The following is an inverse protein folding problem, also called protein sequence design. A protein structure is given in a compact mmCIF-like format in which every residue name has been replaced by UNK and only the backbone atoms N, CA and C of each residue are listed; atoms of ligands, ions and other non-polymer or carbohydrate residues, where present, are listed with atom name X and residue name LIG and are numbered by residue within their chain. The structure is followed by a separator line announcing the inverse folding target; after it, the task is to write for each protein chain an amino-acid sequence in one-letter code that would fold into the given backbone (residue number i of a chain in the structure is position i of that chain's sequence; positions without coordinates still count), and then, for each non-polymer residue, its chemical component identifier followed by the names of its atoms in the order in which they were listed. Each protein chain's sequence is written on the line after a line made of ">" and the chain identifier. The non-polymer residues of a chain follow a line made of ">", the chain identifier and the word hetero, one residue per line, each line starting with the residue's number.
data_IF_686695263846
#
_entry.id   IF_686695263846
#
_cell.length_a   1.000
_cell.length_b   1.000
_cell.length_c   1.000
_cell.angle_alpha   90.00
_cell.angle_beta   90.00
_cell.angle_gamma   90.00
#
_symmetry.space_group_name_H-M   'P 1'
#
loop_
_entity.id
_entity.type
_entity.pdbx_description
1 polymer ?
#
# COMPACT_ATOMS: atom_id res chain seq x y z
N UNK A 1 -15.46 59.88 25.04
CA UNK A 1 -15.34 58.62 24.85
C UNK A 1 -14.77 58.17 23.84
N UNK A 2 -13.70 57.87 23.36
CA UNK A 2 -12.85 57.29 22.02
C UNK A 2 -13.35 56.24 21.31
N UNK A 3 -14.24 56.09 20.13
CA UNK A 3 -14.26 55.12 19.31
C UNK A 3 -13.22 53.58 19.42
N UNK A 4 -14.02 53.24 19.53
CA UNK A 4 -12.45 51.69 18.78
C UNK A 4 -13.28 51.78 17.13
N UNK A 5 -12.36 51.31 16.41
CA UNK A 5 -11.50 51.14 15.33
C UNK A 5 -11.06 49.87 15.68
N UNK A 6 -11.39 48.64 15.01
CA UNK A 6 -10.90 47.36 14.62
C UNK A 6 -10.44 48.16 13.11
N UNK A 7 -9.01 47.41 13.11
CA UNK A 7 -8.48 47.26 11.49
C UNK A 7 -7.86 45.68 11.23
N UNK A 8 -8.24 44.99 10.44
CA UNK A 8 -7.96 43.72 10.60
C UNK A 8 -6.77 43.34 10.06
N UNK A 9 -5.97 42.84 10.26
CA UNK A 9 -4.67 42.02 9.56
C UNK A 9 -4.50 41.33 8.80
N UNK A 10 -4.74 41.38 7.36
CA UNK A 10 -4.70 40.21 6.17
C UNK A 10 -3.61 39.50 6.40
N UNK A 11 -3.93 38.50 6.67
CA UNK A 11 -2.57 37.62 6.06
C UNK A 11 -2.78 36.65 4.87
N UNK A 12 -1.51 36.84 4.42
CA UNK A 12 -1.17 36.34 3.18
C UNK A 12 -1.56 35.65 2.25
N UNK A 13 -2.66 36.05 0.99
CA UNK A 13 -3.19 35.05 0.26
C UNK A 13 -1.82 34.57 -0.56
N UNK A 14 -1.10 33.22 -0.47
CA UNK A 14 0.06 32.29 -1.08
C UNK A 14 0.09 30.97 -0.95
N UNK A 15 -0.51 30.95 -2.91
CA UNK A 15 -0.43 29.88 -3.79
C UNK A 15 0.80 29.51 -3.62
N UNK A 16 0.81 27.89 -3.60
CA UNK A 16 2.42 27.19 -4.42
C UNK A 16 3.10 26.97 -3.00
N UNK A 17 3.25 25.67 -2.70
CA UNK A 17 4.37 24.75 -2.07
C UNK A 17 4.49 24.72 -0.80
N UNK A 18 3.76 23.61 0.02
CA UNK A 18 4.45 22.91 0.77
C UNK A 18 4.93 22.55 2.29
N UNK A 19 4.30 23.36 2.68
CA UNK A 19 5.28 23.81 4.26
C UNK A 19 4.10 24.74 4.96
N UNK A 20 2.70 24.64 5.05
CA UNK A 20 1.71 25.36 5.84
C UNK A 20 1.44 24.62 7.54
N UNK A 21 1.30 25.61 8.65
CA UNK A 21 0.56 24.91 9.37
C UNK A 21 -0.17 23.88 9.05
N UNK A 22 0.26 23.20 9.90
CA UNK A 22 -1.27 21.82 9.96
C UNK A 22 -2.14 22.54 11.23
N UNK A 23 -3.34 22.18 10.22
CA UNK A 23 -4.87 22.27 10.90
C UNK A 23 -5.66 21.24 10.55
N UNK A 24 -6.17 20.56 11.07
CA UNK A 24 -7.52 19.44 11.05
C UNK A 24 -8.38 19.75 9.53
N UNK A 25 -9.00 21.13 9.76
CA UNK A 25 -9.67 21.42 8.75
C UNK A 25 -9.07 21.86 7.16
N UNK A 26 -7.60 21.80 7.26
CA UNK A 26 -7.17 21.59 6.19
C UNK A 26 -6.92 20.40 5.69
N UNK A 27 -6.16 19.27 6.15
CA UNK A 27 -6.05 17.76 6.08
C UNK A 27 -7.72 17.97 5.51
N UNK A 28 -8.62 18.35 6.09
CA UNK A 28 -10.45 17.46 5.85
C UNK A 28 -10.50 18.25 4.40
N UNK A 29 -9.97 19.61 4.22
CA UNK A 29 -10.29 20.02 2.90
C UNK A 29 -9.24 19.10 1.37
N UNK A 30 -7.84 19.04 1.85
CA UNK A 30 -7.38 18.22 0.75
C UNK A 30 -8.28 16.67 0.91
N UNK A 31 -8.56 16.11 2.24
CA UNK A 31 -8.90 14.82 2.18
C UNK A 31 -10.25 15.24 1.03
N UNK A 32 -11.15 15.81 1.01
CA UNK A 32 -12.20 16.69 0.03
C UNK A 32 -11.90 16.52 -1.24
N UNK A 33 -10.83 16.52 -1.21
CA UNK A 33 -9.86 16.71 -3.03
C UNK A 33 -9.36 15.69 -3.49
N UNK A 34 -9.30 14.73 -2.62
CA UNK A 34 -8.33 13.92 -2.86
C UNK A 34 -8.70 13.29 -3.99
N UNK A 35 -8.18 13.12 -5.01
CA UNK A 35 -8.37 11.73 -6.25
C UNK A 35 -7.73 10.48 -6.02
N UNK A 36 -8.32 9.32 -7.16
CA UNK A 36 -7.70 7.83 -7.12
C UNK A 36 -6.13 8.19 -8.28
N UNK A 37 -5.77 9.83 -8.25
CA UNK A 37 -4.33 9.57 -9.22
C UNK A 37 -3.54 10.06 -8.79
N UNK A 38 -2.26 9.42 -8.75
CA UNK A 38 -0.92 8.65 -8.31
C UNK A 38 -0.14 10.22 -7.77
N UNK A 39 -0.57 11.33 -8.21
CA UNK A 39 0.36 12.82 -7.81
C UNK A 39 -0.67 13.55 -7.11
N UNK A 40 -1.96 13.09 -6.85
CA UNK A 40 -3.00 13.60 -5.66
C UNK A 40 -2.49 12.60 -4.29
N UNK A 41 -2.85 11.76 -4.72
CA UNK A 41 -2.12 10.78 -3.47
C UNK A 41 -0.27 11.46 -2.58
N UNK A 42 0.41 11.17 -3.55
CA UNK A 42 1.73 11.44 -3.23
C UNK A 42 1.91 12.87 -2.67
N UNK A 43 1.33 13.56 -3.41
CA UNK A 43 1.31 15.33 -2.78
C UNK A 43 0.72 15.41 -1.44
N UNK A 44 -0.12 14.91 -1.31
CA UNK A 44 -1.10 14.80 -0.21
C UNK A 44 -0.29 13.90 1.02
N UNK A 45 0.06 12.75 0.81
CA UNK A 45 1.22 12.00 1.17
C UNK A 45 2.62 12.40 2.18
N UNK A 46 3.28 13.03 1.07
CA UNK A 46 4.06 14.03 1.35
C UNK A 46 3.93 15.20 2.54
N UNK A 47 2.76 16.07 2.57
CA UNK A 47 2.36 16.96 3.23
C UNK A 47 2.20 16.26 4.61
N UNK A 48 1.34 15.01 4.65
CA UNK A 48 1.04 14.27 5.92
C UNK A 48 2.16 14.33 6.29
N UNK A 49 3.48 13.27 5.69
CA UNK A 49 4.66 12.80 6.41
C UNK A 49 5.62 13.64 7.02
N UNK A 50 5.85 14.90 6.43
CA UNK A 50 6.38 16.61 6.92
C UNK A 50 5.62 16.83 8.37
N UNK A 51 4.17 16.45 8.21
CA UNK A 51 3.50 16.80 9.74
C UNK A 51 3.71 15.46 10.23
N UNK A 52 4.56 14.36 10.28
CA UNK A 52 4.40 13.10 11.47
C UNK A 52 4.44 13.29 12.93
N UNK A 53 5.21 14.50 13.19
CA UNK A 53 4.72 15.12 14.72
C UNK A 53 3.34 14.70 15.00
N UNK A 54 1.97 15.13 14.19
CA UNK A 54 0.96 15.60 14.35
C UNK A 54 0.42 13.70 13.91
N UNK A 55 0.96 12.79 13.36
CA UNK A 55 0.37 11.84 13.02
C UNK A 55 -1.02 11.19 14.03
N UNK A 56 -1.15 11.04 14.85
CA UNK A 56 -2.28 10.46 15.50
C UNK A 56 -3.29 11.46 15.46
N UNK A 57 -3.26 12.86 15.13
CA UNK A 57 -4.68 13.75 14.61
C UNK A 57 -4.78 13.57 13.13
N UNK A 58 -3.57 13.36 12.37
CA UNK A 58 -3.77 13.04 11.00
C UNK A 58 -5.10 11.54 10.43
N UNK A 59 -4.35 10.54 11.37
CA UNK A 59 -5.11 9.78 11.21
C UNK A 59 -6.65 9.63 11.88
N UNK A 60 -6.48 10.33 12.95
CA UNK A 60 -7.83 10.52 13.23
C UNK A 60 -8.93 11.57 12.05
N UNK A 61 -8.10 12.47 12.49
CA UNK A 61 -9.34 13.26 11.04
C UNK A 61 -9.39 12.38 9.83
N UNK A 62 -8.33 11.34 9.19
CA UNK A 62 -8.75 10.54 8.14
C UNK A 62 -9.47 9.52 8.03
N UNK A 63 -9.53 8.97 9.56
CA UNK A 63 -10.46 7.67 9.91
C UNK A 63 -11.89 8.79 10.05
N UNK A 64 -11.74 9.86 10.71
CA UNK A 64 -13.40 10.32 10.22
C UNK A 64 -14.03 10.61 9.01
N UNK A 65 -13.06 11.31 8.01
CA UNK A 65 -13.15 11.62 6.78
C UNK A 65 -13.70 10.16 6.22
N UNK A 66 -12.76 9.27 6.72
CA UNK A 66 -13.02 7.90 5.63
C UNK A 66 -14.77 7.12 6.05
N UNK A 67 -14.98 7.05 7.44
CA UNK A 67 -16.18 6.65 7.27
C UNK A 67 -17.00 7.22 6.66
N UNK A 68 -17.22 8.89 6.47
CA UNK A 68 -18.08 9.48 5.88
C UNK A 68 -18.03 9.21 4.31
N UNK A 69 -17.04 8.59 4.11
CA UNK A 69 -16.83 8.69 2.12
C UNK A 69 -17.69 7.51 1.71
N UNK A 70 -17.70 7.95 0.57
CA UNK A 70 -18.45 6.44 -0.48
C UNK A 70 -17.79 6.12 -0.63
N UNK A 71 -18.11 4.83 -1.38
CA UNK A 71 -17.21 3.04 -1.47
C UNK A 71 -16.08 3.66 -2.40
N UNK A 72 -16.35 4.27 -3.75
CA UNK A 72 -15.21 4.60 -4.58
C UNK A 72 -14.19 5.35 -3.77
N UNK A 73 -14.83 6.62 -3.06
CA UNK A 73 -13.31 7.46 -2.37
C UNK A 73 -12.87 6.69 -0.91
N UNK A 74 -13.48 5.58 -0.29
CA UNK A 74 -12.94 4.79 0.54
C UNK A 74 -11.67 4.51 0.26
N UNK A 75 -11.88 3.73 -1.20
CA UNK A 75 -10.50 2.90 -2.36
C UNK A 75 -9.06 4.13 -2.14
N UNK A 76 -9.87 5.02 -2.65
CA UNK A 76 -8.11 6.43 -2.66
C UNK A 76 -8.15 6.77 -1.66
N UNK A 77 -8.86 6.48 -0.13
CA UNK A 77 -7.99 6.43 1.57
C UNK A 77 -7.53 5.67 1.57
N UNK A 78 -7.34 4.52 1.26
CA UNK A 78 -6.70 3.21 1.41
C UNK A 78 -5.47 3.43 0.45
N UNK A 79 -5.43 3.89 -0.64
CA UNK A 79 -4.15 3.93 -1.58
C UNK A 79 -3.35 5.01 -0.86
N UNK A 80 -4.00 6.26 -0.30
CA UNK A 80 -3.54 7.43 0.46
C UNK A 80 -3.04 6.59 1.75
N UNK A 81 -3.34 5.69 2.52
CA UNK A 81 -2.76 5.47 3.68
C UNK A 81 -1.58 4.46 3.62
N UNK A 82 -1.48 3.79 2.62
CA UNK A 82 -0.25 2.75 2.02
C UNK A 82 0.10 3.59 1.42
N UNK A 83 0.36 5.06 0.83
CA UNK A 83 1.61 5.52 0.25
C UNK A 83 2.28 6.47 1.90
N UNK A 84 1.14 6.85 2.29
CA UNK A 84 1.38 7.23 3.58
C UNK A 84 2.72 6.07 4.67
N UNK A 85 2.51 5.21 4.81
CA UNK A 85 2.72 3.96 5.71
C UNK A 85 4.04 3.72 4.75
N UNK A 86 3.96 3.66 3.47
CA UNK A 86 5.29 2.92 2.77
C UNK A 86 6.25 3.83 3.05
N UNK A 87 6.42 5.50 2.68
CA UNK A 87 7.13 6.32 2.54
C UNK A 87 7.38 7.40 4.23
N UNK A 88 6.63 7.07 4.75
CA UNK A 88 6.71 7.59 6.23
C UNK A 88 7.73 6.68 7.38
N UNK A 89 8.07 4.74 6.82
CA UNK A 89 8.45 3.74 7.54
C UNK A 89 10.25 4.41 7.68
N UNK A 90 10.67 5.15 6.77
CA UNK A 90 11.94 5.40 6.88
C UNK A 90 12.86 5.84 7.90
N UNK A 91 11.37 6.84 7.89
CA UNK A 91 11.90 8.27 8.66
C UNK A 91 11.11 8.42 10.13
N UNK A 92 10.44 6.73 10.71
CA UNK A 92 9.66 6.73 11.94
C UNK A 92 8.65 5.91 12.07
N UNK A 93 8.36 5.19 12.94
CA UNK A 93 6.84 4.61 13.26
C UNK A 93 5.72 4.91 13.90
N UNK A 94 5.64 6.11 13.62
CA UNK A 94 4.32 6.83 14.10
C UNK A 94 3.35 6.75 13.34
N UNK A 95 3.35 6.82 12.29
CA UNK A 95 2.50 6.80 11.29
C UNK A 95 1.81 5.06 11.48
N UNK A 96 3.13 4.39 11.21
CA UNK A 96 2.53 2.75 11.56
C UNK A 96 1.64 2.31 12.33
N UNK A 97 2.23 3.10 13.22
CA UNK A 97 1.80 2.77 14.86
C UNK A 97 0.09 3.57 15.10
N UNK A 98 -0.13 4.31 14.80
CA UNK A 98 -1.20 5.40 14.08
C UNK A 98 -2.60 4.39 13.71
N UNK A 99 -1.93 4.15 12.45
CA UNK A 99 -2.83 3.51 11.24
C UNK A 99 -3.09 1.83 11.88
N UNK A 100 -1.92 1.38 12.65
CA UNK A 100 -2.52 0.12 13.18
C UNK A 100 -3.67 -0.07 14.04
N UNK A 101 -3.65 0.76 14.49
CA UNK A 101 -5.51 1.54 15.60
C UNK A 101 -6.38 1.13 14.90
N UNK A 102 -6.28 1.56 13.57
CA UNK A 102 -7.41 1.78 13.17
C UNK A 102 -7.98 1.00 11.92
N UNK A 103 -6.69 0.79 11.22
CA UNK A 103 -7.03 0.27 9.61
C UNK A 103 -7.63 -1.56 10.07
N UNK A 104 -7.35 -2.28 10.83
CA UNK A 104 -8.16 -3.64 11.43
C UNK A 104 -9.66 -3.99 11.38
N UNK A 105 -10.29 -2.70 12.08
CA UNK A 105 -11.57 -2.33 11.85
C UNK A 105 -12.01 -1.62 10.61
N UNK A 106 -11.62 -0.88 9.84
CA UNK A 106 -12.25 -0.25 8.75
C UNK A 106 -11.76 -1.44 7.40
N UNK A 107 -10.50 -1.86 7.41
CA UNK A 107 -10.43 -3.38 6.86
C UNK A 107 -11.37 -4.28 6.43
N UNK A 108 -11.93 -4.32 7.09
CA UNK A 108 -12.95 -5.55 7.86
C UNK A 108 -14.28 -4.87 7.31
N UNK A 109 -14.34 -3.85 8.02
CA UNK A 109 -15.66 -3.30 7.35
C UNK A 109 -16.03 -2.94 6.25
N UNK A 110 -14.71 -2.41 5.07
CA UNK A 110 -14.73 -2.13 3.72
C UNK A 110 -14.60 -3.44 2.95
N UNK A 111 -14.31 -4.76 3.88
CA UNK A 111 -14.18 -6.35 2.91
C UNK A 111 -15.73 -6.81 3.42
N UNK A 112 -16.27 -6.36 4.02
CA UNK A 112 -17.60 -6.87 4.20
C UNK A 112 -18.84 -6.12 3.68
N UNK A 113 -18.42 -4.59 3.49
CA UNK A 113 -19.75 -3.96 3.00
C UNK A 113 -19.19 -3.49 1.64
N UNK A 114 -17.95 -3.90 0.78
CA UNK A 114 -17.31 -3.30 -0.27
C UNK A 114 -17.74 -3.64 -1.12
N UNK A 115 -18.18 -5.36 -1.26
CA UNK A 115 -18.47 -6.16 -2.35
C UNK A 115 -17.44 -6.40 -3.19
N UNK A 116 -17.38 -6.89 -3.84
CA UNK A 116 -16.21 -7.60 -4.78
C UNK A 116 -14.87 -6.88 -4.75
N UNK A 117 -15.09 -5.18 -5.12
CA UNK A 117 -14.37 -4.61 -5.96
C UNK A 117 -13.41 -4.50 -4.66
N UNK A 118 -14.34 -4.49 -3.61
CA UNK A 118 -13.59 -3.72 -1.57
C UNK A 118 -12.57 -5.09 -1.53
N UNK A 119 -12.61 -6.32 -1.55
CA UNK A 119 -12.66 -7.22 -1.43
C UNK A 119 -11.09 -7.47 -2.32
N UNK A 120 -11.84 -7.24 -3.08
CA UNK A 120 -9.88 -7.07 -4.36
C UNK A 120 -9.14 -6.27 -3.63
N UNK A 121 -9.56 -5.07 -3.26
CA UNK A 121 -8.63 -3.67 -2.93
C UNK A 121 -7.81 -4.47 -1.35
N UNK A 122 -8.88 -4.93 -0.62
CA UNK A 122 -8.51 -5.25 0.42
C UNK A 122 -7.29 -6.60 0.64
N UNK A 123 -7.99 -7.15 -0.15
CA UNK A 123 -6.69 -7.94 -0.21
C UNK A 123 -5.25 -7.79 -0.67
N UNK A 124 -5.42 -6.88 -2.01
CA UNK A 124 -4.36 -6.64 -2.64
C UNK A 124 -3.47 -5.60 -1.58
N UNK A 125 -3.91 -5.01 -0.48
CA UNK A 125 -3.46 -4.35 0.47
C UNK A 125 -2.95 -4.84 1.42
N UNK A 126 -3.50 -5.83 1.97
CA UNK A 126 -2.71 -6.84 3.13
C UNK A 126 -1.51 -7.75 2.53
N UNK A 127 -1.66 -7.82 1.31
CA UNK A 127 -0.25 -8.86 0.34
C UNK A 127 0.77 -7.70 0.25
N UNK A 128 0.36 -6.45 0.12
CA UNK A 128 1.63 -5.55 -0.19
C UNK A 128 2.24 -5.20 1.42
N UNK A 129 0.97 -5.06 2.30
CA UNK A 129 1.74 -4.75 3.43
C UNK A 129 2.55 -5.82 4.04
N UNK A 130 2.02 -7.22 4.00
CA UNK A 130 2.85 -8.45 3.85
C UNK A 130 4.62 -8.82 3.46
N UNK A 131 4.76 -8.21 1.78
CA UNK A 131 5.56 -8.43 1.53
C UNK A 131 6.98 -7.67 2.03
N UNK A 132 5.85 -6.15 1.80
CA UNK A 132 7.02 -5.17 2.37
C UNK A 132 7.17 -4.86 3.81
N UNK A 133 6.87 -5.81 4.91
CA UNK A 133 6.88 -5.80 5.90
C UNK A 133 6.42 -4.68 6.84
N UNK A 134 5.80 -3.86 5.96
CA UNK A 134 5.06 -3.02 6.46
C UNK A 134 4.25 -2.56 8.20
N UNK A 135 3.52 -3.32 9.20
CA UNK A 135 3.17 -3.50 9.64
C UNK A 135 4.33 -4.51 10.57
N UNK A 136 5.32 -5.44 10.39
CA UNK A 136 6.35 -6.55 10.28
C UNK A 136 5.46 -8.13 10.98
N UNK A 137 5.30 -8.68 11.47
CA UNK A 137 4.92 -9.84 12.06
C UNK A 137 3.12 -9.62 12.14
N UNK A 138 2.45 -8.44 12.65
CA UNK A 138 1.38 -8.01 12.61
C UNK A 138 0.71 -7.84 11.67
N UNK A 139 1.25 -8.19 10.41
CA UNK A 139 0.35 -8.61 9.20
C UNK A 139 -0.23 -9.42 9.10
N UNK A 140 0.57 -10.73 9.56
CA UNK A 140 -0.69 -12.06 9.91
C UNK A 140 -1.92 -11.88 10.23
N UNK A 141 -2.21 -10.72 11.44
CA UNK A 141 -3.51 -11.17 11.80
C UNK A 141 -4.52 -9.69 10.67
N UNK A 142 -4.04 -9.22 9.97
CA UNK A 142 -5.13 -8.97 8.95
C UNK A 142 -4.86 -9.69 7.92
N UNK A 143 -4.56 -11.21 7.70
CA UNK A 143 -4.91 -11.95 6.62
C UNK A 143 -6.09 -12.55 7.66
N UNK A 144 -6.34 -13.09 8.78
CA UNK A 144 -7.61 -13.65 9.25
C UNK A 144 -8.58 -12.70 8.76
N UNK A 145 -8.61 -11.10 8.34
CA UNK A 145 -9.82 -11.04 7.84
C UNK A 145 -10.07 -10.96 6.12
N UNK A 146 -9.84 -12.12 5.59
CA UNK A 146 -9.69 -12.21 3.97
C UNK A 146 -10.00 -13.97 3.90
N UNK A 147 -10.27 -14.51 5.36
CA UNK A 147 -10.40 -16.06 5.85
C UNK A 147 -9.83 -16.72 4.91
N UNK A 148 -9.79 -18.18 4.71
CA UNK A 148 -9.32 -19.03 4.21
C UNK A 148 -9.12 -18.99 2.57
N UNK A 149 -10.26 -18.24 2.06
CA UNK A 149 -10.05 -18.25 0.29
C UNK A 149 -10.17 -16.85 0.33
N UNK A 150 -8.91 -16.11 -0.02
CA UNK A 150 -8.74 -14.70 -0.68
C UNK A 150 -8.91 -14.90 -2.05
N UNK A 151 -10.27 -13.54 -2.58
CA UNK A 151 -9.47 -13.69 -4.07
C UNK A 151 -8.31 -13.63 -4.24
N UNK A 152 -8.14 -14.77 -5.77
CA UNK A 152 -6.80 -14.91 -6.59
C UNK A 152 -6.34 -12.86 -6.98
N UNK A 153 -4.98 -12.88 -5.97
CA UNK A 153 -4.63 -11.79 -6.71
C UNK A 153 -3.92 -12.06 -7.55
N UNK A 154 -4.11 -12.18 -8.90
CA UNK A 154 -3.21 -12.02 -10.24
C UNK A 154 -2.13 -10.95 -9.89
N UNK A 155 -1.46 -11.51 -9.49
CA UNK A 155 -0.04 -10.65 -9.85
C UNK A 155 0.48 -11.10 -10.94
N UNK A 156 0.42 -10.48 -12.02
CA UNK A 156 1.02 -10.58 -13.17
C UNK A 156 2.31 -9.95 -13.14
N UNK A 157 3.36 -11.54 -12.81
CA UNK A 157 4.57 -11.72 -13.19
C UNK A 157 4.57 -12.64 -14.37
N UNK A 158 4.19 -12.24 -15.56
CA UNK A 158 4.51 -13.28 -16.58
C UNK A 158 5.85 -12.84 -16.86
N UNK A 159 6.51 -13.68 -16.08
CA UNK A 159 7.85 -14.42 -17.10
C UNK A 159 7.60 -15.67 -16.98
N UNK A 160 6.75 -16.55 -17.53
CA UNK A 160 7.27 -18.03 -17.37
C UNK A 160 6.66 -18.19 -18.79
N UNK A 161 7.93 -18.46 -19.53
CA UNK A 161 7.70 -19.23 -20.96
C UNK A 161 7.12 -21.10 -19.75
N UNK A 162 6.61 -21.58 -19.95
CA UNK A 162 6.22 -22.76 -19.50
C UNK A 162 5.99 -23.40 -20.94
N UNK A 163 7.03 -24.23 -21.63
CA UNK A 163 6.89 -25.76 -22.10
C UNK A 163 7.14 -26.97 -21.76
N UNK A 164 6.17 -27.63 -21.15
CA UNK A 164 6.32 -29.08 -21.06
C UNK A 164 5.12 -29.23 -21.85
N UNK A 165 5.11 -30.61 -22.59
CA UNK A 165 5.03 -31.83 -23.01
C UNK A 165 5.28 -32.42 -24.12
N UNK A 166 5.17 -33.63 -24.21
CA UNK A 166 6.12 -34.70 -25.31
C UNK A 166 5.20 -35.03 -26.57
N UNK A 167 6.00 -34.98 -27.47
CA UNK A 167 5.49 -36.21 -28.56
C UNK A 167 6.68 -36.60 -29.14
N UNK A 168 6.75 -38.34 -29.23
CA UNK A 168 7.48 -39.24 -29.89
C UNK A 168 7.32 -39.08 -31.86
N UNK A 169 8.25 -38.83 -32.26
CA UNK A 169 7.89 -39.96 -33.46
C UNK A 169 9.71 -40.14 -34.03
N UNK A 170 10.16 -40.90 -34.56
CA UNK A 170 10.90 -41.92 -34.94
C UNK A 170 11.95 -41.80 -36.15
N UNK A 171 12.71 -42.49 -36.34
CA UNK A 171 14.06 -42.07 -37.26
C UNK A 171 14.82 -41.08 -37.53
N UNK A 172 16.23 -41.18 -37.34
CA UNK A 172 17.01 -42.47 -38.10
C UNK A 172 18.31 -42.52 -37.66
N UNK A 173 19.05 -43.71 -37.50
CA UNK A 173 20.47 -44.25 -37.60
C UNK A 173 21.93 -43.90 -37.58
N UNK A 174 22.69 -45.07 -37.62
CA UNK A 174 23.97 -45.07 -37.26
C UNK A 174 24.38 -45.39 -35.67
N UNK A 175 24.62 -46.63 -35.51
CA UNK A 175 26.68 -47.00 -35.45
C UNK A 175 27.45 -46.07 -34.88
N UNK A 176 28.18 -46.43 -33.69
CA UNK A 176 29.02 -47.99 -34.02
C UNK A 176 29.52 -47.84 -32.32
N UNK A 177 29.96 -48.72 -31.83
CA UNK A 177 31.23 -49.06 -30.84
C UNK A 177 30.93 -48.84 -30.03
N UNK A 178 30.83 -49.80 -29.19
CA UNK A 178 31.59 -50.38 -27.61
C UNK A 178 33.01 -50.00 -27.33
N UNK A 179 33.84 -50.36 -26.64
CA UNK A 179 34.00 -50.32 -24.71
C UNK A 179 34.52 -49.43 -23.52
N UNK A 180 34.17 -49.48 -22.76
CA UNK A 180 34.46 -49.92 -21.42
C UNK A 180 35.99 -49.45 -21.15
N UNK A 181 36.02 -48.36 -20.03
CA UNK A 181 37.16 -48.66 -19.11
C UNK A 181 36.43 -47.78 -18.32
N UNK A 182 36.18 -48.50 -16.98
CA UNK A 182 36.20 -47.87 -15.46
C UNK A 182 37.86 -48.18 -14.58
N UNK A 183 38.29 -46.48 -14.19
CA UNK A 183 39.26 -46.41 -13.66
C UNK A 183 38.93 -45.48 -12.63
N UNK A 184 38.81 -46.09 -11.16
CA UNK A 184 38.89 -44.94 -9.59
C UNK A 184 40.35 -44.88 -9.39
N UNK A 185 40.59 -43.42 -9.39
CA UNK A 185 41.37 -43.08 -8.50
C UNK A 185 41.77 -41.60 -8.24
N UNK A 186 41.44 -41.02 -6.60
CA UNK A 186 42.19 -39.95 -6.24
C UNK A 186 42.47 -38.58 -7.12
N UNK A 187 42.40 -38.22 -6.08
CA UNK A 187 43.11 -36.80 -5.14
C UNK A 187 43.93 -35.82 -5.27
N UNK A 188 43.71 -34.55 -4.55
CA UNK A 188 45.12 -33.76 -4.87
C UNK A 188 44.43 -32.35 -6.10
N UNK A 189 44.25 -31.44 -5.35
CA UNK A 189 44.93 -30.44 -4.96
C UNK A 189 44.01 -29.44 -4.04
#
# INVERSE_FOLDING_TARGET
>A
MAAAKADAKAEPTGGGGGGGSFTEERLSEKLNKLSSSAASIQTLSNWCIFHRKRARRVVDTWQRQFNNATTDKKVSFLYLSNDILQNSKRKGGEFVNEFWRVLPGLLKDFYENGGQDGKKVVARLIGIWDERKVFGTRSESLKDILGDNPPALNNNSTTSNPTSKPSSVSKSSQRDSSPIIKISSKRCR
#
